data_IF_227392187976
#
_entry.id   IF_227392187976
#
_cell.length_a   1.000
_cell.length_b   1.000
_cell.length_c   1.000
_cell.angle_alpha   90.00
_cell.angle_beta   90.00
_cell.angle_gamma   90.00
#
_symmetry.space_group_name_H-M   'P 1'
#
loop_
_entity.id
_entity.type
_entity.pdbx_description
1 polymer ?
#
# COMPACT_ATOMS: atom_id res chain seq x y z
N UNK A 1 1.17 -5.43 -5.71
CA UNK A 1 0.09 -6.62 -5.81
C UNK A 1 -0.24 -7.28 -4.40
N UNK A 2 -1.67 -7.26 -4.03
CA UNK A 2 -2.57 -7.72 -3.03
C UNK A 2 -3.40 -8.94 -3.25
N UNK A 3 -3.60 -9.52 -2.03
CA UNK A 3 -5.21 -10.51 -2.20
C UNK A 3 -6.08 -10.17 -1.30
N UNK A 4 -7.48 -10.21 -2.32
CA UNK A 4 -8.63 -9.65 -1.36
C UNK A 4 -9.42 -10.70 -1.51
N UNK A 5 -10.51 -10.88 -0.66
CA UNK A 5 -11.76 -11.28 -0.53
C UNK A 5 -12.50 -10.03 -0.56
N UNK A 6 -13.04 -10.48 -1.98
CA UNK A 6 -14.59 -9.66 -2.35
C UNK A 6 -16.04 -9.69 -1.63
N UNK A 7 -16.05 -8.45 -1.05
CA UNK A 7 -17.58 -9.04 -0.26
C UNK A 7 -18.46 -9.05 -1.75
N UNK A 8 -18.73 -8.50 -2.80
CA UNK A 8 -19.59 -9.44 -3.47
C UNK A 8 -19.26 -10.75 -4.23
N UNK A 9 -18.12 -10.94 -4.68
CA UNK A 9 -18.47 -12.57 -5.36
C UNK A 9 -17.97 -13.12 -4.97
N UNK A 10 -17.46 -12.98 -3.41
CA UNK A 10 -17.18 -13.84 -2.36
C UNK A 10 -15.62 -14.87 -2.32
N UNK A 11 -15.21 -14.30 -3.12
CA UNK A 11 -13.83 -15.24 -3.64
C UNK A 11 -13.17 -14.38 -3.50
N UNK A 12 -11.50 -14.97 -3.27
CA UNK A 12 -10.33 -14.39 -2.74
C UNK A 12 -9.01 -14.32 -4.12
N UNK A 13 -9.34 -13.00 -4.36
CA UNK A 13 -8.50 -12.65 -5.91
C UNK A 13 -7.22 -11.83 -5.51
N UNK A 14 -6.24 -12.17 -6.51
CA UNK A 14 -5.29 -10.99 -6.77
C UNK A 14 -5.31 -9.53 -7.41
N UNK A 15 -5.17 -8.82 -6.70
CA UNK A 15 -5.25 -7.44 -7.17
C UNK A 15 -3.95 -7.12 -7.43
N UNK A 16 -3.86 -6.33 -8.84
CA UNK A 16 -3.29 -5.84 -9.48
C UNK A 16 -3.54 -3.98 -9.37
N UNK A 17 -2.34 -3.51 -9.42
CA UNK A 17 -1.87 -2.13 -9.48
C UNK A 17 -2.82 -1.86 -10.52
N UNK A 18 -3.07 -1.93 -12.10
CA UNK A 18 -3.70 -1.93 -13.08
C UNK A 18 -5.27 -1.93 -12.73
N UNK A 19 -6.14 -2.58 -11.68
CA UNK A 19 -7.27 -2.57 -11.08
C UNK A 19 -7.79 -1.08 -10.33
N UNK A 20 -5.82 -0.30 -9.54
CA UNK A 20 -6.44 0.53 -8.96
C UNK A 20 -7.10 1.44 -9.16
N UNK A 21 -8.54 2.12 -8.57
CA UNK A 21 -8.47 3.61 -9.24
C UNK A 21 -8.36 4.42 -8.42
N UNK A 22 -7.94 4.54 -7.15
CA UNK A 22 -7.30 5.26 -5.98
C UNK A 22 -6.74 5.27 -4.99
N UNK A 23 -6.14 5.81 -4.56
CA UNK A 23 -5.37 6.00 -3.08
C UNK A 23 -5.12 7.30 -2.36
N UNK A 24 -5.89 6.96 -1.06
CA UNK A 24 -5.58 8.04 -0.32
C UNK A 24 -5.07 7.64 1.06
N UNK A 25 -4.07 8.88 1.22
CA UNK A 25 -3.56 8.70 2.70
C UNK A 25 -4.41 8.68 3.98
N UNK A 26 -4.53 8.24 4.95
CA UNK A 26 -5.94 8.55 5.82
C UNK A 26 -4.93 7.98 7.22
N UNK A 27 -6.11 8.82 8.21
CA UNK A 27 -5.39 8.85 9.67
C UNK A 27 -5.04 6.88 9.98
N UNK A 28 -4.11 6.58 9.96
CA UNK A 28 -3.74 5.39 10.72
C UNK A 28 -3.14 3.95 9.47
N UNK A 29 -3.26 4.86 8.11
CA UNK A 29 -2.79 3.88 6.78
C UNK A 29 -3.02 4.82 5.20
N UNK A 30 -2.87 3.51 4.45
CA UNK A 30 -3.46 4.03 3.35
C UNK A 30 -4.48 3.32 2.26
N UNK A 31 -5.48 3.88 2.28
CA UNK A 31 -6.89 3.84 1.76
C UNK A 31 -6.58 3.25 0.35
N UNK A 32 -6.99 1.75 -0.42
CA UNK A 32 -6.57 2.12 -1.49
C UNK A 32 -8.55 2.04 -2.03
N UNK A 33 -8.63 2.14 -3.28
CA UNK A 33 -9.89 2.03 -3.86
C UNK A 33 -9.50 1.17 -5.16
N UNK A 34 -10.21 0.27 -5.48
CA UNK A 34 -10.07 -0.66 -6.70
C UNK A 34 -11.32 -1.44 -7.27
N UNK A 35 -11.23 -1.86 -8.37
CA UNK A 35 -12.25 -2.78 -9.06
C UNK A 35 -11.99 -4.59 -8.99
N UNK A 36 -12.29 -4.79 -8.27
CA UNK A 36 -12.57 -6.39 -8.37
C UNK A 36 -12.95 -6.97 -9.73
N UNK A 37 -11.97 -8.31 -10.14
CA UNK A 37 -12.10 -8.83 -11.33
C UNK A 37 -13.54 -9.11 -12.04
N UNK A 38 -14.78 -9.33 -10.73
CA UNK A 38 -16.07 -9.40 -10.90
C UNK A 38 -16.78 -8.22 -11.30
N UNK A 39 -16.39 -6.60 -11.46
CA UNK A 39 -16.54 -5.54 -11.61
C UNK A 39 -17.00 -4.74 -10.50
N UNK A 40 -16.68 -5.08 -9.43
CA UNK A 40 -17.25 -4.57 -8.44
C UNK A 40 -16.43 -3.53 -7.61
N UNK A 41 -16.57 -2.34 -7.30
CA UNK A 41 -15.51 -1.43 -6.86
C UNK A 41 -15.67 -1.91 -5.68
N UNK A 42 -14.42 -1.59 -4.67
CA UNK A 42 -14.22 -2.49 -3.35
C UNK A 42 -13.09 -1.37 -2.88
N UNK A 43 -12.77 -1.28 -1.38
CA UNK A 43 -11.88 -0.38 -0.72
C UNK A 43 -10.81 -1.58 0.61
N UNK A 44 -9.67 -1.23 0.50
CA UNK A 44 -8.98 -1.80 1.03
C UNK A 44 -8.01 -1.14 2.51
N UNK A 45 -8.33 -0.87 4.00
CA UNK A 45 -6.93 -0.54 4.22
C UNK A 45 -5.50 -1.40 3.96
N UNK A 46 -4.93 -0.54 3.74
CA UNK A 46 -2.92 -1.10 3.89
C UNK A 46 -2.99 -0.43 4.99
N UNK A 47 -2.19 -1.29 5.58
CA UNK A 47 -1.27 -0.44 6.88
C UNK A 47 -0.26 0.54 5.77
N UNK A 48 -0.30 2.05 6.24
CA UNK A 48 1.32 2.60 5.60
C UNK A 48 2.24 1.81 5.89
N UNK A 49 3.45 1.93 5.24
CA UNK A 49 5.07 1.42 5.22
C UNK A 49 5.23 2.66 6.57
N UNK A 50 5.36 2.18 7.81
CA UNK A 50 6.94 3.07 8.70
C UNK A 50 7.12 3.69 7.81
N UNK A 51 6.65 5.17 8.10
CA UNK A 51 7.78 6.27 7.69
C UNK A 51 8.91 6.07 7.59
N UNK A 52 9.79 6.08 6.65
CA UNK A 52 11.48 6.16 6.62
C UNK A 52 11.73 7.10 7.84
N UNK A 53 11.81 6.66 8.97
CA UNK A 53 12.82 7.80 10.20
C UNK A 53 13.77 8.14 8.65
N UNK A 54 14.40 9.11 8.53
CA UNK A 54 15.76 9.32 7.84
C UNK A 54 16.75 8.64 8.00
N UNK A 55 17.41 7.34 7.20
CA UNK A 55 18.67 7.21 7.26
C UNK A 55 19.36 7.87 6.97
N UNK A 56 20.01 8.81 8.57
CA UNK A 56 20.89 9.10 8.25
C UNK A 56 22.52 8.58 8.16
N UNK A 57 22.94 8.72 7.07
CA UNK A 57 24.13 7.89 6.75
C UNK A 57 25.29 8.76 7.70
N UNK A 58 26.02 7.44 8.77
CA UNK A 58 26.39 8.50 9.58
C UNK A 58 28.06 9.07 9.07
N UNK A 59 27.93 9.96 8.89
CA UNK A 59 28.87 10.93 8.46
C UNK A 59 30.30 10.25 8.78
N UNK A 60 31.24 10.06 7.38
CA UNK A 60 32.62 9.92 7.68
C UNK A 60 33.20 10.36 8.43
N UNK A 61 33.51 9.88 9.84
CA UNK A 61 34.63 10.57 10.80
C UNK A 61 36.30 10.59 9.93
N UNK A 62 36.06 11.91 9.17
CA UNK A 62 36.98 12.60 8.42
C UNK A 62 38.51 12.65 9.69
N UNK A 63 39.33 11.93 10.23
CA UNK A 63 40.23 12.21 11.23
C UNK A 63 41.62 12.37 9.66
N UNK A 64 41.75 13.11 9.75
CA UNK A 64 42.98 13.63 9.21
C UNK A 64 44.35 13.68 10.22
N UNK A 65 45.24 12.49 10.24
CA UNK A 65 46.89 13.32 11.17
C UNK A 65 47.62 12.04 10.92
#
# INVERSE_FOLDING_TARGET
MFVHQCTACQKRQLIFMSQVTGMATVDGGLAVAFTCWCGSEQASLLDAPATEEPVTRPERESVAA
#
